data_IF_118065898632
#
_entry.id   IF_118065898632
#
_cell.length_a   1.000
_cell.length_b   1.000
_cell.length_c   1.000
_cell.angle_alpha   90.00
_cell.angle_beta   90.00
_cell.angle_gamma   90.00
#
_symmetry.space_group_name_H-M   'P 1'
#
loop_
_entity.id
_entity.type
_entity.pdbx_description
1 polymer ?
#
# COMPACT_ATOMS: atom_id res chain seq x y z
N UNK A 1 -13.19 -5.71 -24.48
CA UNK A 1 -12.76 -6.86 -25.14
C UNK A 1 -12.86 -8.16 -24.49
N UNK A 2 -13.32 -9.05 -24.59
CA UNK A 2 -13.15 -10.06 -23.14
C UNK A 2 -12.56 -11.61 -23.95
N UNK A 3 -11.60 -11.62 -23.42
CA UNK A 3 -10.45 -12.92 -23.94
C UNK A 3 -11.49 -14.07 -23.98
N UNK A 4 -11.44 -15.08 -25.00
CA UNK A 4 -11.30 -16.17 -24.73
C UNK A 4 -10.10 -17.45 -23.96
N UNK A 5 -10.52 -18.55 -23.47
CA UNK A 5 -9.52 -19.43 -22.73
C UNK A 5 -8.62 -19.73 -23.53
N UNK A 6 -9.18 -19.71 -24.50
CA UNK A 6 -7.64 -20.27 -25.53
C UNK A 6 -6.69 -19.06 -25.75
N UNK A 7 -7.35 -17.51 -26.12
CA UNK A 7 -6.16 -16.44 -25.88
C UNK A 7 -5.83 -16.40 -24.46
N UNK A 8 -6.52 -16.13 -23.63
CA UNK A 8 -5.96 -16.06 -22.37
C UNK A 8 -4.41 -17.36 -22.61
N UNK A 9 -4.60 -18.71 -22.52
CA UNK A 9 -3.63 -19.46 -22.67
C UNK A 9 -2.35 -19.28 -23.38
N UNK A 10 -2.81 -18.86 -24.79
CA UNK A 10 -1.57 -18.25 -25.47
C UNK A 10 -1.01 -17.02 -24.93
N UNK A 11 -1.84 -16.10 -24.62
CA UNK A 11 -0.76 -15.27 -23.94
C UNK A 11 0.06 -15.53 -22.36
N UNK A 12 -0.57 -16.38 -22.00
CA UNK A 12 0.06 -16.57 -21.25
C UNK A 12 1.25 -17.67 -21.47
N UNK A 13 1.38 -18.28 -22.32
CA UNK A 13 2.39 -18.98 -22.72
C UNK A 13 3.32 -18.15 -23.18
N UNK A 14 2.76 -17.06 -24.08
CA UNK A 14 3.55 -15.93 -24.65
C UNK A 14 4.61 -15.32 -23.79
N UNK A 15 3.76 -14.81 -22.71
CA UNK A 15 4.14 -14.03 -21.29
C UNK A 15 5.53 -14.86 -21.13
N UNK A 16 5.32 -16.06 -20.53
CA UNK A 16 6.58 -16.87 -19.79
C UNK A 16 7.53 -17.51 -20.67
N UNK A 17 7.34 -17.39 -21.98
CA UNK A 17 8.56 -17.47 -22.76
C UNK A 17 9.43 -16.14 -23.04
N UNK A 18 8.67 -15.17 -23.22
CA UNK A 18 8.99 -13.71 -23.37
C UNK A 18 10.02 -12.73 -22.21
N UNK A 19 9.25 -13.59 -21.03
CA UNK A 19 10.09 -13.23 -19.86
C UNK A 19 11.32 -13.89 -19.34
N UNK A 20 11.88 -15.08 -20.08
CA UNK A 20 12.80 -15.24 -19.95
C UNK A 20 14.28 -14.43 -20.52
N UNK A 21 13.60 -13.74 -21.64
CA UNK A 21 14.51 -13.12 -22.43
C UNK A 21 14.46 -11.15 -22.38
N UNK A 22 13.40 -11.00 -21.55
CA UNK A 22 13.02 -9.52 -21.19
C UNK A 22 13.23 -9.57 -19.85
N UNK A 23 13.51 -7.89 -19.64
CA UNK A 23 14.01 -7.54 -18.39
C UNK A 23 12.25 -6.84 -18.41
N UNK A 24 11.59 -7.67 -17.64
CA UNK A 24 9.82 -6.80 -16.92
C UNK A 24 10.24 -5.92 -15.90
N UNK A 25 9.23 -4.98 -15.92
CA UNK A 25 9.75 -3.67 -14.64
C UNK A 25 8.11 -3.68 -14.29
N UNK A 26 8.05 -3.57 -13.21
CA UNK A 26 6.55 -3.29 -12.63
C UNK A 26 7.21 -1.98 -12.33
N UNK A 27 6.34 -1.46 -12.91
CA UNK A 27 6.17 0.47 -13.04
C UNK A 27 4.94 0.87 -11.55
N UNK A 28 5.47 1.12 -10.59
CA UNK A 28 3.99 1.85 -9.43
C UNK A 28 4.05 3.32 -9.15
N UNK A 29 3.21 3.96 -9.35
CA UNK A 29 2.72 5.67 -8.71
C UNK A 29 2.57 5.41 -8.12
N UNK A 30 3.57 5.96 -6.74
CA UNK A 30 2.91 5.71 -5.35
C UNK A 30 3.11 7.08 -4.86
N UNK A 31 3.12 8.38 -5.23
CA UNK A 31 2.94 9.82 -4.76
C UNK A 31 1.81 9.94 -4.37
N UNK A 32 0.68 9.38 -4.44
CA UNK A 32 -0.95 9.63 -4.45
C UNK A 32 -0.62 9.72 -2.44
N UNK A 33 -1.64 11.21 -2.83
CA UNK A 33 -1.36 11.44 -1.00
C UNK A 33 -3.06 10.25 -0.27
N UNK A 34 -3.22 10.05 0.88
CA UNK A 34 -4.22 9.53 1.65
C UNK A 34 -5.65 10.90 2.14
N UNK A 35 -4.94 11.72 1.48
CA UNK A 35 -5.86 13.12 2.40
C UNK A 35 -6.94 12.91 1.90
N UNK A 36 -7.85 12.29 0.44
CA UNK A 36 -9.20 11.88 0.47
C UNK A 36 -9.75 11.15 0.89
N UNK A 37 -9.20 10.18 1.30
CA UNK A 37 -10.10 9.29 2.02
C UNK A 37 -10.32 9.48 3.21
N UNK A 38 -9.72 10.05 4.02
CA UNK A 38 -9.51 10.65 5.43
C UNK A 38 -10.15 12.39 5.67
N UNK A 39 -10.65 12.47 4.59
CA UNK A 39 -11.76 13.76 4.74
C UNK A 39 -12.61 13.93 6.10
N UNK A 40 -13.54 12.72 6.12
CA UNK A 40 -14.40 12.62 7.09
C UNK A 40 -13.83 12.88 8.30
N UNK A 41 -12.65 12.12 8.52
CA UNK A 41 -12.30 11.85 9.98
C UNK A 41 -11.95 13.54 10.45
N UNK A 42 -11.07 14.39 9.46
CA UNK A 42 -10.25 15.76 9.36
C UNK A 42 -11.66 16.42 9.76
N UNK A 43 -12.69 16.51 9.10
CA UNK A 43 -14.03 16.94 9.24
C UNK A 43 -14.57 16.63 10.29
N UNK A 44 -14.78 15.41 11.21
CA UNK A 44 -14.93 15.33 12.52
C UNK A 44 -14.33 16.41 13.70
N UNK A 45 -12.83 15.83 13.78
CA UNK A 45 -12.16 16.32 14.20
C UNK A 45 -11.91 17.85 14.97
N UNK A 46 -12.09 18.74 13.27
CA UNK A 46 -11.76 20.15 13.13
C UNK A 46 -13.22 20.82 13.62
N UNK A 47 -14.26 20.30 12.78
CA UNK A 47 -15.28 20.68 12.66
C UNK A 47 -16.78 19.98 13.33
N UNK A 48 -16.30 19.21 14.31
CA UNK A 48 -17.32 18.31 15.12
C UNK A 48 -18.17 17.69 14.36
N UNK A 49 -17.85 17.58 13.46
CA UNK A 49 -18.76 16.98 12.39
C UNK A 49 -19.10 15.59 12.03
N UNK A 50 -19.65 14.45 12.96
CA UNK A 50 -19.90 13.39 12.96
C UNK A 50 -20.81 12.66 12.07
N UNK A 51 -20.59 11.70 11.28
CA UNK A 51 -21.39 11.55 10.57
C UNK A 51 -21.40 9.64 9.57
N UNK A 52 -22.82 9.41 9.65
CA UNK A 52 -22.66 7.90 9.37
C UNK A 52 -21.39 6.89 9.37
N UNK A 53 -20.36 7.57 8.56
CA UNK A 53 -19.14 6.56 8.10
C UNK A 53 -18.38 7.02 9.81
N UNK A 54 -18.25 8.13 9.92
CA UNK A 54 -17.70 7.98 11.42
C UNK A 54 -17.90 7.08 12.37
N UNK A 55 -19.63 7.02 12.88
CA UNK A 55 -20.14 6.07 13.19
C UNK A 55 -19.55 4.68 12.99
N UNK A 56 -19.86 4.25 11.68
CA UNK A 56 -19.27 2.90 10.83
C UNK A 56 -18.27 2.66 11.48
N UNK A 57 -16.92 3.56 11.24
CA UNK A 57 -15.96 3.57 11.55
C UNK A 57 -15.54 2.95 12.85
N UNK A 58 -15.98 3.81 13.75
CA UNK A 58 -15.78 3.23 15.59
C UNK A 58 -16.30 2.08 15.97
N UNK A 59 -17.79 1.87 14.88
CA UNK A 59 -18.20 0.48 15.32
C UNK A 59 -17.57 -0.71 14.88
N UNK A 60 -17.02 -0.72 14.03
CA UNK A 60 -15.80 -2.13 13.55
C UNK A 60 -14.67 -1.24 13.20
N UNK A 61 -14.17 -0.62 14.22
CA UNK A 61 -12.66 -0.77 14.22
C UNK A 61 -11.76 -1.64 14.24
N UNK A 62 -12.05 -2.40 15.60
CA UNK A 62 -11.54 -3.44 15.44
C UNK A 62 -11.23 -4.76 13.98
N UNK A 63 -11.55 -4.37 13.05
CA UNK A 63 -12.00 -4.96 11.63
C UNK A 63 -11.12 -4.32 10.78
N UNK A 64 -10.40 -3.47 11.10
CA UNK A 64 -9.77 -2.67 10.16
C UNK A 64 -8.52 -3.23 10.35
N UNK A 65 -7.76 -3.35 8.90
CA UNK A 65 -6.40 -3.83 9.00
C UNK A 65 -5.22 -3.35 9.62
N UNK A 66 -5.45 -2.06 10.35
CA UNK A 66 -4.77 -1.48 11.08
C UNK A 66 -4.45 -1.61 12.92
N UNK A 67 -5.64 -2.05 12.97
CA UNK A 67 -6.22 -2.50 14.26
C UNK A 67 -5.36 -2.81 15.21
N UNK A 68 -4.38 -3.98 13.77
CA UNK A 68 -3.10 -4.85 14.57
C UNK A 68 -2.97 -3.85 15.30
N UNK A 69 -1.83 -2.80 14.93
CA UNK A 69 -1.04 -1.73 15.66
C UNK A 69 -1.49 -0.77 16.28
N UNK A 70 -2.58 -0.31 15.65
CA UNK A 70 -3.76 0.73 16.73
C UNK A 70 -3.69 0.56 18.31
N UNK A 71 -4.01 -0.40 18.65
CA UNK A 71 -3.69 -0.75 19.72
C UNK A 71 -3.03 -0.24 20.83
N UNK A 72 -1.66 -0.22 20.13
CA UNK A 72 -1.06 0.66 21.07
C UNK A 72 -0.73 2.09 21.43
N UNK A 73 -1.91 2.85 20.94
CA UNK A 73 -1.93 4.47 20.90
C UNK A 73 -3.24 4.63 21.72
N UNK A 74 -4.10 3.71 21.48
CA UNK A 74 -5.34 4.31 22.40
C UNK A 74 -5.73 2.98 23.20
N UNK A 75 -6.93 3.28 24.06
CA UNK A 75 -7.01 2.47 25.33
C UNK A 75 -8.76 2.15 24.99
N UNK A 76 -9.20 0.88 25.65
CA UNK A 76 -10.27 0.71 25.09
C UNK A 76 -11.57 1.69 25.82
N UNK A 77 -11.64 2.63 26.65
CA UNK A 77 -12.16 3.62 26.96
C UNK A 77 -11.95 5.22 26.22
N UNK A 78 -11.01 4.77 25.49
CA UNK A 78 -10.29 6.43 24.73
C UNK A 78 -11.56 7.05 24.35
N UNK A 79 -11.81 8.18 24.09
CA UNK A 79 -12.92 9.09 23.55
C UNK A 79 -12.92 8.75 21.95
N UNK A 80 -13.96 8.73 21.43
CA UNK A 80 -14.16 9.19 20.14
C UNK A 80 -13.80 9.42 19.24
N UNK A 81 -13.25 11.16 19.73
CA UNK A 81 -12.62 12.46 18.96
C UNK A 81 -10.79 11.64 18.93
N UNK A 82 -10.40 11.06 20.29
CA UNK A 82 -8.81 10.49 20.70
C UNK A 82 -8.81 9.62 19.47
N UNK A 83 -9.66 8.59 19.46
CA UNK A 83 -9.23 7.81 18.73
C UNK A 83 -9.34 8.30 16.93
N UNK A 84 -10.07 8.66 16.59
CA UNK A 84 -9.77 9.57 15.38
C UNK A 84 -8.53 10.40 14.64
N UNK A 85 -8.37 10.86 15.64
CA UNK A 85 -7.27 11.97 15.82
C UNK A 85 -5.78 11.09 16.12
N UNK A 86 -5.81 9.98 16.31
CA UNK A 86 -4.64 9.39 16.46
C UNK A 86 -4.68 8.31 14.97
N UNK A 87 -5.69 8.02 14.51
CA UNK A 87 -5.70 7.55 13.34
C UNK A 87 -5.08 8.56 12.09
N UNK A 88 -5.50 9.83 11.79
CA UNK A 88 -5.14 10.77 10.83
C UNK A 88 -4.15 11.56 11.46
N UNK A 89 -3.32 11.97 12.72
CA UNK A 89 -2.45 13.06 13.34
C UNK A 89 -1.26 12.51 13.74
N UNK A 90 -2.07 11.72 15.05
CA UNK A 90 -0.80 11.27 15.96
C UNK A 90 -0.46 9.82 15.55
N UNK A 91 -0.72 8.46 16.75
CA UNK A 91 0.01 7.69 16.16
C UNK A 91 0.20 6.80 15.03
N UNK A 92 -1.05 6.77 14.65
CA UNK A 92 -0.69 6.27 12.72
C UNK A 92 -0.34 6.79 11.77
N UNK A 93 -0.77 8.54 12.05
CA UNK A 93 -0.52 9.70 11.13
C UNK A 93 -0.60 9.66 9.83
N UNK A 94 -2.00 8.81 9.48
CA UNK A 94 -2.76 8.65 7.93
C UNK A 94 -3.00 9.62 7.63
N UNK A 95 -3.20 10.65 7.68
CA UNK A 95 -3.64 12.18 7.30
C UNK A 95 -2.86 12.77 6.11
N UNK A 96 -1.44 12.70 6.69
CA UNK A 96 0.14 13.06 6.30
C UNK A 96 1.04 11.85 5.19
N UNK A 97 0.49 10.76 5.28
CA UNK A 97 0.94 9.30 4.28
C UNK A 97 0.14 9.46 3.22
N UNK A 98 1.41 9.03 2.36
CA UNK A 98 1.01 8.49 1.13
C UNK A 98 0.09 6.95 1.16
N UNK A 99 -0.59 6.82 0.40
CA UNK A 99 -1.64 5.25 -0.12
C UNK A 99 -0.53 4.34 0.27
N UNK A 100 0.26 4.62 -0.24
CA UNK A 100 1.47 3.00 -0.08
C UNK A 100 1.93 2.62 1.24
N UNK A 101 1.56 3.77 2.34
CA UNK A 101 2.87 3.60 3.68
C UNK A 101 1.07 3.07 4.72
N UNK A 102 -0.20 3.31 3.68
CA UNK A 102 -1.10 2.83 4.83
C UNK A 102 -1.53 1.56 4.85
N UNK A 103 -2.00 1.12 6.04
CA UNK A 103 -2.08 -0.51 6.27
C UNK A 103 -3.38 -0.65 5.65
N UNK A 104 -3.98 -1.43 4.77
CA UNK A 104 -4.85 -1.75 4.44
C UNK A 104 -5.58 -3.38 4.47
N UNK A 105 -4.42 -3.76 3.83
CA UNK A 105 -4.33 -5.62 3.90
C UNK A 105 -4.49 -6.40 5.02
N UNK A 106 -5.30 -7.03 5.63
CA UNK A 106 -5.30 -8.27 6.81
C UNK A 106 -5.42 -9.25 6.50
N UNK A 107 -4.57 -9.76 7.30
CA UNK A 107 -4.34 -11.74 6.52
C UNK A 107 -4.18 -12.02 7.79
N UNK A 108 -4.24 -13.82 8.12
CA UNK A 108 -4.44 -14.70 8.98
C UNK A 108 -2.69 -14.48 9.60
N UNK A 109 -1.49 -14.01 8.42
CA UNK A 109 -0.50 -14.10 9.29
C UNK A 109 -0.13 -12.64 9.17
N UNK A 110 -0.95 -11.67 9.52
CA UNK A 110 -0.62 -10.31 9.90
C UNK A 110 -1.38 -9.02 8.80
N UNK A 111 -1.18 -8.13 9.43
CA UNK A 111 -1.55 -6.80 8.37
C UNK A 111 -0.38 -6.26 7.27
N UNK A 112 -0.70 -5.80 6.49
CA UNK A 112 0.62 -5.23 5.14
C UNK A 112 -0.10 -4.00 5.00
N UNK A 113 1.35 -3.61 4.93
CA UNK A 113 1.09 -1.92 4.20
C UNK A 113 0.91 -2.44 2.61
N UNK A 114 0.38 -1.10 1.86
CA UNK A 114 -0.02 -1.58 0.39
C UNK A 114 1.50 -1.32 -0.93
N UNK A 115 2.24 -0.85 -0.04
CA UNK A 115 3.68 -0.67 -0.77
C UNK A 115 3.92 -2.45 -0.59
N UNK A 116 3.98 -3.40 0.14
CA UNK A 116 3.95 -4.38 0.31
C UNK A 116 3.30 -5.42 -0.44
N UNK A 117 2.05 -5.01 -0.99
CA UNK A 117 1.68 -5.93 -1.88
C UNK A 117 1.97 -5.65 -3.26
N UNK A 118 2.88 -4.48 -3.45
CA UNK A 118 3.59 -4.73 -5.31
C UNK A 118 4.62 -5.95 -4.85
N UNK A 119 5.15 -6.19 -4.11
CA UNK A 119 6.20 -6.97 -3.52
C UNK A 119 5.42 -8.22 -3.85
N UNK A 120 4.60 -8.83 -3.20
CA UNK A 120 3.69 -9.90 -3.45
C UNK A 120 3.24 -10.35 -5.03
N UNK A 121 2.47 -9.33 -5.56
CA UNK A 121 2.25 -8.41 -6.76
C UNK A 121 3.48 -9.20 -8.15
N UNK A 122 4.60 -8.73 -7.83
CA UNK A 122 5.75 -8.77 -8.36
C UNK A 122 6.31 -9.89 -8.68
N UNK A 123 6.50 -10.75 -7.69
CA UNK A 123 6.46 -12.15 -7.33
C UNK A 123 5.70 -13.42 -8.10
N UNK A 124 4.16 -12.61 -8.41
CA UNK A 124 3.01 -13.65 -8.53
C UNK A 124 3.42 -13.16 -10.31
N UNK A 125 3.43 -12.45 -10.89
CA UNK A 125 3.15 -12.09 -12.50
C UNK A 125 3.95 -10.75 -13.07
N UNK A 126 5.46 -10.75 -12.07
CA UNK A 126 5.84 -9.10 -12.59
C UNK A 126 7.42 -9.94 -13.22
N UNK A 127 7.83 -11.41 -12.80
CA UNK A 127 9.23 -11.92 -12.24
C UNK A 127 9.75 -12.11 -13.79
N UNK A 128 11.03 -12.18 -13.82
CA UNK A 128 12.06 -12.58 -14.72
C UNK A 128 12.69 -13.90 -13.96
N UNK A 129 12.38 -15.02 -14.61
CA UNK A 129 13.18 -16.18 -14.01
C UNK A 129 12.51 -16.15 -11.94
N UNK A 130 13.99 -15.71 -11.36
CA UNK A 130 14.17 -15.29 -10.24
C UNK A 130 14.47 -14.47 -9.71
N UNK A 131 14.34 -13.29 -10.37
CA UNK A 131 14.78 -11.80 -10.52
C UNK A 131 13.47 -11.01 -10.62
N UNK A 132 12.66 -9.88 -9.56
CA UNK A 132 11.33 -9.15 -10.04
C UNK A 132 12.36 -7.93 -9.92
N UNK A 133 11.58 -7.02 -11.28
CA UNK A 133 12.14 -5.41 -10.77
C UNK A 133 10.97 -4.92 -10.58
N UNK A 134 10.77 -3.55 -9.38
CA UNK A 134 9.77 -2.91 -9.18
C UNK A 134 11.07 -1.29 -9.05
N UNK A 135 9.71 -0.54 -10.07
CA UNK A 135 9.96 0.75 -9.99
C UNK A 135 8.93 1.82 -9.41
N UNK A 136 9.21 2.36 -8.38
CA UNK A 136 8.24 3.23 -7.83
C UNK A 136 8.68 4.62 -8.02
N UNK A 137 7.53 5.56 -8.03
CA UNK A 137 7.45 6.86 -8.25
C UNK A 137 7.10 7.80 -7.00
N UNK A 138 7.61 8.66 -6.34
CA UNK A 138 7.32 8.63 -4.64
C UNK A 138 7.40 9.86 -4.31
N UNK A 139 7.12 11.32 -3.60
CA UNK A 139 7.38 11.95 -3.24
C UNK A 139 8.45 12.15 -2.96
N UNK A 140 9.18 13.43 -2.77
CA UNK A 140 10.40 13.60 -2.06
C UNK A 140 9.93 12.86 -0.34
N UNK A 141 9.30 14.12 0.11
CA UNK A 141 9.43 13.98 1.65
C UNK A 141 8.83 12.73 2.13
N UNK A 142 8.26 11.10 1.48
CA UNK A 142 8.24 10.03 1.61
C UNK A 142 8.91 9.17 1.36
N UNK A 143 10.06 9.23 0.38
CA UNK A 143 10.48 8.33 -0.36
C UNK A 143 11.27 7.96 1.13
N UNK A 144 11.90 8.13 2.38
CA UNK A 144 12.79 7.67 3.03
C UNK A 144 11.27 6.56 3.79
N UNK A 145 10.05 6.84 4.29
CA UNK A 145 9.31 6.21 4.91
C UNK A 145 9.21 4.69 3.81
N UNK A 146 8.68 4.70 2.49
CA UNK A 146 9.27 3.99 1.63
C UNK A 146 10.15 2.97 1.58
N UNK A 147 11.09 3.30 2.14
CA UNK A 147 12.55 2.76 2.09
C UNK A 147 12.69 2.27 3.22
N UNK A 148 12.05 2.51 4.22
CA UNK A 148 12.33 2.16 6.19
C UNK A 148 11.20 0.68 5.77
N UNK A 149 10.02 0.79 5.00
CA UNK A 149 9.19 -0.22 5.32
C UNK A 149 9.85 -1.22 4.21
N UNK A 150 10.43 -1.29 3.10
CA UNK A 150 11.27 -2.27 1.99
C UNK A 150 12.32 -2.60 2.43
N UNK A 151 13.41 -1.90 3.33
CA UNK A 151 14.13 -2.65 4.01
C UNK A 151 14.37 -3.57 4.72
N UNK A 152 12.78 -3.86 5.62
CA UNK A 152 12.87 -4.55 6.50
C UNK A 152 11.76 -5.84 6.01
N UNK A 153 11.02 -5.77 4.37
CA UNK A 153 10.09 -6.46 4.33
C UNK A 153 10.63 -7.04 3.46
N UNK A 154 11.81 -6.52 2.16
CA UNK A 154 11.89 -7.42 1.26
C UNK A 154 12.93 -8.79 1.49
N UNK A 155 13.58 -9.01 2.42
CA UNK A 155 14.42 -9.96 2.53
C UNK A 155 13.35 -10.91 2.65
N UNK A 156 12.12 -10.58 3.88
CA UNK A 156 11.29 -11.69 4.17
C UNK A 156 10.49 -12.24 3.01
N UNK A 157 10.12 -11.43 1.94
CA UNK A 157 9.06 -11.59 0.46
C UNK A 157 10.66 -12.45 -0.06
N UNK A 158 11.31 -12.02 -0.12
CA UNK A 158 12.53 -12.45 -0.95
C UNK A 158 12.82 -14.48 -0.46
N UNK A 159 12.58 -14.43 0.77
CA UNK A 159 12.37 -15.83 0.83
C UNK A 159 11.33 -16.33 1.26
N UNK A 160 10.24 -15.66 1.16
CA UNK A 160 8.64 -16.70 0.66
C UNK A 160 8.50 -17.03 -0.28
N UNK A 161 9.16 -16.26 -1.66
CA UNK A 161 8.70 -16.50 -2.64
C UNK A 161 9.83 -16.80 -3.86
N UNK A 162 11.14 -16.96 -2.85
CA UNK A 162 12.23 -17.54 -3.74
C UNK A 162 12.53 -16.41 -4.51
N UNK A 163 12.90 -15.55 -4.86
CA UNK A 163 13.22 -14.20 -5.72
C UNK A 163 14.07 -13.51 -5.38
N UNK A 164 14.46 -12.56 -5.81
CA UNK A 164 15.30 -11.53 -5.37
C UNK A 164 15.05 -10.08 -6.17
N UNK A 165 14.68 -9.02 -5.01
CA UNK A 165 13.90 -7.92 -5.64
C UNK A 165 14.69 -6.67 -6.03
N UNK A 166 14.78 -6.04 -7.19
CA UNK A 166 15.56 -5.25 -7.74
C UNK A 166 14.45 -3.75 -7.71
N UNK A 167 14.76 -3.31 -6.78
CA UNK A 167 13.78 -1.66 -6.34
C UNK A 167 14.44 -0.34 -6.42
N UNK A 168 14.08 0.49 -7.33
CA UNK A 168 14.25 1.63 -7.74
C UNK A 168 13.34 2.50 -7.28
N UNK A 169 13.54 3.73 -7.63
CA UNK A 169 12.54 4.95 -7.16
C UNK A 169 12.97 5.90 -8.20
N UNK A 170 12.13 6.69 -8.49
CA UNK A 170 12.06 8.50 -8.63
C UNK A 170 11.47 8.86 -8.18
N UNK A 171 11.62 10.50 -7.91
CA UNK A 171 11.08 11.46 -7.37
C UNK A 171 10.18 11.93 -8.71
N UNK A 172 9.12 12.17 -7.77
CA UNK A 172 7.96 12.61 -8.57
C UNK A 172 8.05 14.05 -8.91
N UNK A 173 8.59 15.07 -10.13
CA UNK A 173 8.33 16.42 -9.86
C UNK A 173 6.71 16.88 -9.52
N UNK A 174 7.37 18.13 -8.59
CA UNK A 174 6.09 19.36 -8.58
C UNK A 174 4.73 19.37 -9.93
N UNK A 175 3.98 19.52 -9.64
CA UNK A 175 2.95 19.96 -10.69
C UNK A 175 3.06 18.49 -11.89
N UNK A 176 3.67 17.35 -11.95
CA UNK A 176 3.25 16.42 -13.00
C UNK A 176 3.11 15.18 -12.44
N UNK A 177 1.33 15.38 -12.10
CA UNK A 177 0.78 14.47 -11.56
C UNK A 177 0.42 13.10 -13.10
N UNK A 178 0.48 12.11 -12.43
CA UNK A 178 0.77 10.79 -12.94
C UNK A 178 -0.83 11.26 -13.74
N UNK A 179 -1.19 11.11 -14.76
CA UNK A 179 -2.67 10.65 -15.68
C UNK A 179 -2.73 9.03 -15.41
N UNK A 180 -3.28 8.68 -14.85
CA UNK A 180 -3.61 7.49 -15.31
C UNK A 180 -4.94 7.32 -16.17
#
# INVERSE_FOLDING_TARGET
QVLSEEEVASAVERYEKLSEELRVVKFVPASGAATRMFKELFEYINEDKRTAGIDKLLDNIEKFAFFFFFSEYVMPDSPDEEIVEEIVVGGLGYGSKPKGLVTFHAYEDGARKAVEEHLVEGAMYARCGDEVYIHFTVSEEHKSGFWDVLAHTQPIYEERYGVKYNISFSVQKPSTDTIA
#
